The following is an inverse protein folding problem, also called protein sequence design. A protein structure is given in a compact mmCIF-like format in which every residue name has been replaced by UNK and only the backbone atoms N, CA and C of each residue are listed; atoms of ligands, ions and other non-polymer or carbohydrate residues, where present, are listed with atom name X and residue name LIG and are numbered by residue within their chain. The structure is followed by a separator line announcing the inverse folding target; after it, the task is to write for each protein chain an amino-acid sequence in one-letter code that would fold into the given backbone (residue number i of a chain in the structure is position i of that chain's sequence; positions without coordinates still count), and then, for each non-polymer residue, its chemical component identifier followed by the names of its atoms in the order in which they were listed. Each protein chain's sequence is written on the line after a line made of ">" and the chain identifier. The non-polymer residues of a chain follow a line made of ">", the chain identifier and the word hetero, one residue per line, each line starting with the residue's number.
data_IF_276523951186
#
_entry.id   IF_276523951186
#
_cell.length_a   1.000
_cell.length_b   1.000
_cell.length_c   1.000
_cell.angle_alpha   90.00
_cell.angle_beta   90.00
_cell.angle_gamma   90.00
#
_symmetry.space_group_name_H-M   'P 1'
#
loop_
_entity.id
_entity.type
_entity.pdbx_description
1 polymer ?
#
# COMPACT_ATOMS: atom_id res chain seq x y z
N UNK A 1 -41.47 19.60 51.42
CA UNK A 1 -40.59 18.24 51.90
C UNK A 1 -41.57 17.10 50.97
N UNK A 2 -40.31 15.98 50.24
CA UNK A 2 -40.39 15.28 49.23
C UNK A 2 -39.39 15.72 47.89
N UNK A 3 -38.20 15.63 48.00
CA UNK A 3 -37.29 15.76 46.86
C UNK A 3 -37.22 14.16 45.99
N UNK A 4 -37.28 13.77 45.20
CA UNK A 4 -37.41 12.27 44.53
C UNK A 4 -36.08 11.86 44.17
N UNK A 5 -34.67 11.34 44.92
CA UNK A 5 -33.61 10.93 44.20
C UNK A 5 -34.03 10.25 42.99
N UNK A 6 -33.34 9.83 41.90
CA UNK A 6 -33.41 9.32 40.90
C UNK A 6 -31.49 9.43 40.78
N UNK A 7 -30.91 8.12 41.22
CA UNK A 7 -29.65 7.07 40.97
C UNK A 7 -29.59 6.62 39.72
N UNK A 8 -29.00 7.59 38.82
CA UNK A 8 -28.58 6.92 37.72
C UNK A 8 -27.27 6.49 37.47
N UNK A 9 -26.57 5.45 38.42
CA UNK A 9 -25.46 4.88 37.41
C UNK A 9 -25.75 4.10 36.24
N UNK A 10 -25.44 4.71 35.08
CA UNK A 10 -25.08 4.35 33.71
C UNK A 10 -23.41 4.97 33.33
N UNK A 11 -22.73 4.17 34.04
CA UNK A 11 -21.23 3.29 33.73
C UNK A 11 -21.26 3.57 31.90
N UNK A 12 -20.94 4.92 31.49
CA UNK A 12 -20.29 4.87 30.24
C UNK A 12 -19.08 3.99 29.87
N UNK A 13 -19.15 3.45 28.64
CA UNK A 13 -17.65 2.72 28.14
C UNK A 13 -16.58 3.99 28.01
N UNK A 14 -15.78 3.24 28.97
CA UNK A 14 -14.44 4.19 28.36
C UNK A 14 -13.63 3.97 27.12
N UNK A 15 -14.05 4.94 26.26
CA UNK A 15 -13.41 4.97 25.17
C UNK A 15 -11.47 5.67 25.58
N UNK A 16 -10.97 4.55 24.07
CA UNK A 16 -9.32 4.60 24.14
C UNK A 16 -9.38 6.11 23.40
N UNK A 17 -8.20 6.68 24.35
CA UNK A 17 -7.77 7.75 23.46
C UNK A 17 -6.66 7.62 23.08
N UNK A 18 -6.17 8.20 21.90
CA UNK A 18 -5.10 8.06 20.92
C UNK A 18 -3.51 9.49 21.43
N UNK A 19 -2.57 9.29 21.64
CA UNK A 19 -1.62 10.10 22.01
C UNK A 19 -1.82 11.74 21.71
N UNK A 20 -3.07 12.01 21.12
CA UNK A 20 -3.01 13.28 21.03
C UNK A 20 -4.42 13.82 21.88
N UNK A 21 -5.38 13.02 22.28
CA UNK A 21 -6.33 13.11 23.33
C UNK A 21 -7.26 13.19 22.17
N UNK A 22 -7.71 12.84 21.08
CA UNK A 22 -8.84 12.52 20.69
C UNK A 22 -9.09 11.28 20.08
N UNK A 23 -10.59 11.16 20.52
CA UNK A 23 -11.12 9.83 20.18
C UNK A 23 -10.91 9.17 19.23
N UNK A 24 -10.36 7.69 19.06
CA UNK A 24 -9.63 7.23 17.62
C UNK A 24 -11.16 6.92 16.78
N UNK A 25 -11.02 7.04 15.68
CA UNK A 25 -11.65 7.40 14.61
C UNK A 25 -12.72 5.95 14.70
N UNK A 26 -13.71 5.73 14.69
CA UNK A 26 -14.24 4.13 14.55
C UNK A 26 -14.02 3.65 13.19
N UNK A 27 -13.63 4.50 12.04
CA UNK A 27 -13.29 4.07 10.91
C UNK A 27 -11.64 3.63 11.02
N UNK A 28 -10.66 4.43 11.61
CA UNK A 28 -9.63 3.76 11.71
C UNK A 28 -9.18 2.90 12.36
N UNK A 29 -10.16 2.36 13.26
CA UNK A 29 -10.33 1.19 14.06
C UNK A 29 -10.23 -0.07 13.09
N UNK A 30 -11.55 0.56 12.36
CA UNK A 30 -12.13 -1.27 11.19
C UNK A 30 -10.41 -0.69 10.34
N UNK A 31 -10.19 0.24 9.48
CA UNK A 31 -9.25 0.09 8.55
C UNK A 31 -7.93 -0.65 9.06
N UNK A 32 -7.42 -0.74 10.17
CA UNK A 32 -6.52 -1.21 11.03
C UNK A 32 -6.73 -2.41 11.54
N UNK A 33 -7.77 -2.57 11.83
CA UNK A 33 -7.82 -4.11 12.08
C UNK A 33 -8.35 -5.20 10.05
N UNK A 34 -8.50 -4.67 9.16
CA UNK A 34 -8.72 -5.05 8.21
C UNK A 34 -7.34 -4.84 7.36
N UNK A 35 -6.22 -4.10 7.87
CA UNK A 35 -4.90 -4.33 7.49
C UNK A 35 -4.14 -5.45 8.23
N UNK A 36 -4.59 -5.78 9.61
CA UNK A 36 -3.92 -6.73 10.15
C UNK A 36 -4.39 -8.19 9.76
N UNK A 37 -5.84 -8.27 9.62
CA UNK A 37 -6.95 -9.34 8.65
C UNK A 37 -5.73 -9.41 7.54
N UNK A 38 -5.72 -8.64 6.59
CA UNK A 38 -5.03 -8.89 5.20
C UNK A 38 -3.91 -9.30 5.16
N UNK A 39 -2.99 -8.60 6.67
CA UNK A 39 -1.55 -9.44 6.75
C UNK A 39 -1.08 -10.60 7.13
N UNK A 40 -2.26 -11.09 7.73
CA UNK A 40 -2.22 -12.58 8.16
C UNK A 40 -2.25 -13.56 7.10
N UNK A 41 -3.76 -13.08 6.45
CA UNK A 41 -4.33 -13.38 5.07
C UNK A 41 -2.77 -14.01 4.22
N UNK A 42 -2.16 -12.97 3.87
CA UNK A 42 -0.89 -12.51 3.16
C UNK A 42 0.44 -13.61 3.88
N UNK A 43 0.35 -13.80 4.99
CA UNK A 43 1.15 -14.71 5.27
C UNK A 43 1.07 -15.47 5.17
N UNK A 44 0.00 -16.72 5.75
CA UNK A 44 -0.73 -18.09 5.55
C UNK A 44 -0.34 -18.00 3.49
N UNK A 45 -0.39 -17.41 2.58
CA UNK A 45 -0.12 -17.31 1.84
C UNK A 45 0.98 -17.59 1.36
N UNK A 46 2.05 -16.74 1.80
CA UNK A 46 3.44 -16.69 1.54
C UNK A 46 4.07 -17.87 2.12
N UNK A 47 3.81 -18.64 2.98
CA UNK A 47 4.09 -19.63 3.94
C UNK A 47 4.05 -21.10 3.22
N UNK A 48 2.46 -21.34 2.22
CA UNK A 48 2.12 -22.20 1.53
C UNK A 48 2.74 -22.44 0.42
N UNK A 49 3.22 -20.95 0.19
CA UNK A 49 4.23 -21.00 -1.41
C UNK A 49 5.29 -21.37 -0.83
N UNK A 50 6.00 -21.35 -0.03
CA UNK A 50 7.52 -21.13 0.49
C UNK A 50 7.69 -20.97 1.62
N UNK A 51 7.68 -21.51 2.66
CA UNK A 51 8.46 -21.18 4.13
C UNK A 51 9.20 -20.06 3.88
N UNK A 52 10.39 -20.26 2.92
CA UNK A 52 11.56 -19.08 3.21
C UNK A 52 11.09 -18.20 3.03
N UNK A 53 10.19 -17.44 2.53
CA UNK A 53 8.84 -16.21 2.71
C UNK A 53 8.92 -15.70 4.27
N UNK A 54 7.93 -16.74 4.60
CA UNK A 54 7.72 -15.98 5.91
C UNK A 54 9.02 -15.72 7.18
N UNK A 55 10.57 -16.94 7.25
CA UNK A 55 11.85 -16.74 7.28
C UNK A 55 12.37 -14.83 6.81
N UNK A 56 12.71 -15.22 5.75
CA UNK A 56 12.83 -13.80 5.08
C UNK A 56 11.78 -12.73 5.78
N UNK A 57 10.93 -12.84 5.91
CA UNK A 57 10.22 -11.46 6.44
C UNK A 57 10.16 -11.43 7.71
N UNK A 58 10.38 -12.07 8.94
CA UNK A 58 10.23 -12.41 10.14
C UNK A 58 12.07 -11.92 10.64
N UNK A 59 13.00 -12.24 9.64
CA UNK A 59 14.50 -11.60 9.74
C UNK A 59 14.72 -10.20 9.33
N UNK A 60 13.05 -9.68 9.01
CA UNK A 60 13.79 -8.29 8.36
C UNK A 60 13.79 -7.47 9.63
N UNK A 61 14.90 -5.96 9.39
CA UNK A 61 15.16 -4.94 10.79
C UNK A 61 14.66 -3.85 9.92
N UNK A 62 14.50 -2.75 10.61
CA UNK A 62 13.96 -1.41 10.56
C UNK A 62 14.74 -1.09 9.79
N UNK A 63 16.11 -0.92 9.51
CA UNK A 63 16.81 -0.44 8.63
C UNK A 63 16.88 -0.98 6.70
N UNK A 64 16.07 -2.03 6.68
CA UNK A 64 15.80 -3.08 5.82
C UNK A 64 14.81 -1.78 4.67
N UNK A 65 13.89 -1.18 5.48
CA UNK A 65 12.77 -0.47 4.71
C UNK A 65 12.72 0.65 5.04
N UNK A 66 12.97 1.95 4.27
CA UNK A 66 12.56 3.18 4.70
C UNK A 66 11.48 3.80 4.28
N UNK A 67 10.88 4.54 5.18
CA UNK A 67 9.80 5.49 4.55
C UNK A 67 10.18 7.13 4.94
N UNK A 68 10.08 7.55 3.53
CA UNK A 68 10.30 8.69 3.63
C UNK A 68 8.74 9.31 3.21
N UNK A 69 8.57 10.36 4.39
CA UNK A 69 7.20 10.93 4.59
C UNK A 69 6.77 11.76 3.22
N UNK A 70 5.82 11.88 3.57
CA UNK A 70 4.75 12.73 1.96
C UNK A 70 3.71 13.45 2.99
N UNK A 71 2.41 14.13 1.98
CA UNK A 71 1.86 14.67 3.29
C UNK A 71 0.32 13.82 2.98
N UNK A 72 0.21 13.16 1.36
CA UNK A 72 -1.16 12.56 1.78
C UNK A 72 -1.11 10.89 1.91
N UNK A 73 -0.15 9.97 1.63
CA UNK A 73 0.22 8.78 1.33
C UNK A 73 0.77 8.44 3.01
N UNK A 74 0.16 6.99 3.50
CA UNK A 74 0.28 6.54 5.06
C UNK A 74 1.13 5.03 4.86
N UNK A 75 1.65 4.52 3.93
CA UNK A 75 2.38 3.24 4.21
C UNK A 75 3.01 2.94 5.31
N UNK A 76 3.93 3.69 5.89
CA UNK A 76 3.77 3.49 7.67
C UNK A 76 3.00 2.87 8.29
N UNK A 77 1.60 3.32 8.31
CA UNK A 77 0.62 2.28 8.86
C UNK A 77 0.17 0.72 8.27
N UNK A 78 0.40 0.68 6.87
CA UNK A 78 0.08 -0.54 6.55
C UNK A 78 1.59 -1.18 6.79
N UNK A 79 3.00 -0.89 6.75
CA UNK A 79 3.47 -1.80 7.34
C UNK A 79 3.57 -1.76 9.02
N UNK A 80 3.44 -1.52 9.65
CA UNK A 80 3.33 -0.92 10.91
C UNK A 80 1.79 -2.66 11.22
N UNK A 81 0.75 -2.00 10.71
CA UNK A 81 -0.67 -3.04 10.77
C UNK A 81 0.05 -4.45 10.28
N UNK A 82 1.03 -4.62 9.31
CA UNK A 82 1.68 -6.02 8.52
C UNK A 82 2.26 -6.61 9.84
N UNK A 83 3.56 -5.94 10.82
CA UNK A 83 4.57 -6.24 11.68
C UNK A 83 5.71 -5.99 10.80
N UNK A 84 5.94 -5.27 9.39
CA UNK A 84 7.51 -4.92 8.85
C UNK A 84 8.00 -3.95 9.58
N UNK A 85 9.58 -4.18 10.23
CA UNK A 85 9.86 -3.15 10.29
C UNK A 85 10.58 -1.81 9.75
N UNK A 86 10.08 -0.51 9.93
CA UNK A 86 10.68 0.05 9.01
C UNK A 86 11.55 1.12 9.80
N UNK A 87 12.35 2.42 8.70
CA UNK A 87 12.69 3.12 9.61
C UNK A 87 12.04 4.53 8.83
N UNK A 88 11.44 5.47 9.46
CA UNK A 88 10.83 6.87 9.19
C UNK A 88 11.41 7.41 9.20
N UNK A 89 11.65 8.74 8.14
CA UNK A 89 12.72 9.72 8.05
C UNK A 89 11.53 10.56 7.10
N UNK A 90 12.34 11.95 7.53
CA UNK A 90 11.82 13.00 6.67
C UNK A 90 12.56 13.29 5.47
N UNK A 91 12.09 14.07 4.30
CA UNK A 91 13.14 14.27 3.46
C UNK A 91 14.38 14.95 2.96
N UNK A 92 14.41 15.96 4.33
CA UNK A 92 15.93 16.34 4.69
C UNK A 92 16.84 15.45 5.38
N UNK A 93 16.58 14.25 5.74
CA UNK A 93 17.20 13.17 6.61
C UNK A 93 17.88 12.41 5.96
N UNK A 94 17.24 12.43 4.36
CA UNK A 94 17.82 11.59 3.15
C UNK A 94 19.23 12.47 3.35
N UNK A 95 19.15 13.45 3.27
CA UNK A 95 20.74 13.75 2.95
C UNK A 95 21.70 12.88 3.26
N UNK A 96 22.06 12.67 4.88
CA UNK A 96 23.28 12.58 5.57
C UNK A 96 22.84 10.58 5.49
N UNK A 97 22.26 9.91 5.26
CA UNK A 97 21.79 8.65 5.29
C UNK A 97 22.56 8.16 4.72
N UNK A 98 23.29 6.96 4.76
CA UNK A 98 24.12 5.85 4.15
C UNK A 98 22.84 4.94 3.48
N UNK A 99 22.96 4.90 1.97
CA UNK A 99 21.96 4.20 1.50
C UNK A 99 22.31 2.50 1.22
N UNK A 100 22.06 1.49 1.18
CA UNK A 100 22.50 0.21 0.82
C UNK A 100 21.22 -0.33 -0.16
N UNK A 101 22.28 -0.82 -0.77
CA UNK A 101 21.53 -1.18 -2.17
C UNK A 101 20.81 -2.72 -1.63
N UNK A 102 20.43 -2.77 -0.72
CA UNK A 102 19.53 -3.94 -0.21
C UNK A 102 18.46 -3.76 0.31
N UNK A 103 18.34 -2.65 0.30
CA UNK A 103 17.23 -1.73 1.09
C UNK A 103 16.01 -1.77 0.37
N UNK A 104 14.82 -1.58 0.75
CA UNK A 104 13.42 -0.71 -0.40
C UNK A 104 13.28 0.85 0.59
N UNK A 105 13.08 1.60 -0.43
CA UNK A 105 12.76 3.09 0.04
C UNK A 105 11.59 3.06 -0.06
N UNK A 106 10.45 3.31 -0.06
CA UNK A 106 9.62 4.16 -0.28
C UNK A 106 9.45 5.83 -0.01
N UNK A 107 9.07 6.42 -1.19
CA UNK A 107 8.33 7.90 -0.64
C UNK A 107 6.75 8.16 -1.11
N UNK A 108 6.86 8.35 0.42
CA UNK A 108 5.18 8.46 0.38
C UNK A 108 5.15 10.09 -0.10
N UNK A 109 3.52 10.00 -1.46
CA UNK A 109 2.99 11.00 -1.97
C UNK A 109 3.19 12.39 -1.34
N UNK A 110 4.30 13.38 -2.36
CA UNK A 110 4.67 14.73 -1.68
C UNK A 110 4.56 15.73 -2.87
N UNK A 111 4.38 16.77 -3.05
CA UNK A 111 4.03 17.52 -3.89
C UNK A 111 5.50 18.66 -3.87
N UNK A 112 5.77 18.45 -3.08
CA UNK A 112 7.78 18.87 -3.12
C UNK A 112 9.02 18.16 -2.50
N UNK A 113 9.91 17.78 -3.15
CA UNK A 113 10.99 17.00 -2.50
C UNK A 113 12.32 17.68 -3.01
N UNK A 114 12.87 17.43 -2.52
CA UNK A 114 14.58 18.48 -2.82
C UNK A 114 15.19 17.37 -4.08
N UNK A 115 15.09 18.20 -5.14
CA UNK A 115 15.89 17.65 -6.20
C UNK A 115 17.07 17.46 -5.52
N UNK A 116 18.07 17.39 -5.19
CA UNK A 116 19.06 16.72 -4.54
C UNK A 116 19.24 15.52 -4.45
N UNK A 117 17.78 15.19 -3.49
CA UNK A 117 17.59 14.17 -2.65
C UNK A 117 16.86 13.05 -3.84
N UNK A 118 16.15 13.59 -4.94
CA UNK A 118 15.70 12.86 -5.92
C UNK A 118 16.96 11.96 -6.72
N UNK A 119 17.87 13.29 -6.94
CA UNK A 119 19.13 12.38 -7.94
C UNK A 119 19.96 11.14 -6.89
N UNK A 120 20.12 11.69 -5.54
CA UNK A 120 20.17 10.60 -4.53
C UNK A 120 19.59 9.12 -4.29
N UNK A 121 17.93 9.20 -4.79
CA UNK A 121 17.50 8.36 -5.08
C UNK A 121 17.78 7.42 -6.11
N UNK A 122 17.91 8.36 -7.40
CA UNK A 122 18.29 7.83 -8.51
C UNK A 122 19.96 6.77 -8.32
N UNK A 123 21.03 7.25 -7.67
CA UNK A 123 21.93 6.75 -7.71
C UNK A 123 21.79 5.54 -6.71
N UNK A 124 20.46 5.69 -5.72
CA UNK A 124 20.39 4.42 -4.69
C UNK A 124 20.15 3.23 -5.49
N UNK A 125 19.10 3.17 -6.21
CA UNK A 125 18.34 2.70 -7.29
C UNK A 125 19.37 1.80 -8.69
N UNK A 126 20.30 2.99 -8.70
CA UNK A 126 21.55 2.82 -10.00
C UNK A 126 22.56 1.78 -9.46
N UNK A 127 22.09 1.93 -8.03
CA UNK A 127 23.44 1.16 -7.36
C UNK A 127 22.34 -0.78 -6.85
N UNK A 128 21.76 -0.62 -7.25
CA UNK A 128 20.35 -1.80 -6.85
C UNK A 128 19.48 -1.96 -5.70
N UNK A 129 19.07 -0.46 -5.57
CA UNK A 129 18.27 -0.14 -4.64
C UNK A 129 16.87 -0.59 -5.33
N UNK A 130 15.38 -0.52 -4.58
CA UNK A 130 14.59 -1.30 -4.59
C UNK A 130 13.39 0.43 -4.08
N UNK A 131 13.00 1.32 -4.99
CA UNK A 131 11.97 2.64 -5.01
C UNK A 131 10.77 2.17 -4.88
N UNK A 132 9.98 2.88 -4.35
CA UNK A 132 8.45 2.64 -4.57
C UNK A 132 7.79 4.49 -4.31
N UNK A 133 7.35 4.56 -5.04
CA UNK A 133 6.85 5.94 -5.02
C UNK A 133 5.05 6.18 -5.36
N UNK A 134 4.94 7.02 -4.76
CA UNK A 134 3.17 7.29 -4.66
C UNK A 134 2.63 8.50 -5.24
N UNK A 135 1.80 8.53 -6.10
CA UNK A 135 1.29 10.13 -6.80
C UNK A 135 1.87 11.07 -7.22
N UNK A 136 2.12 11.91 -6.63
CA UNK A 136 2.73 13.25 -6.40
C UNK A 136 3.91 13.02 -6.89
N UNK A 137 4.35 11.92 -6.32
CA UNK A 137 6.18 11.58 -6.96
C UNK A 137 6.82 11.49 -8.01
N UNK A 138 5.59 11.19 -8.90
CA UNK A 138 5.73 11.14 -10.15
C UNK A 138 6.40 12.65 -11.21
N UNK A 139 6.03 13.67 -10.27
CA UNK A 139 6.39 14.89 -10.76
C UNK A 139 7.38 15.53 -9.97
N UNK A 140 7.41 15.37 -8.65
CA UNK A 140 8.26 16.27 -7.49
C UNK A 140 9.77 14.97 -7.29
N UNK A 141 9.29 13.65 -7.69
CA UNK A 141 10.67 12.85 -7.40
C UNK A 141 11.01 12.14 -9.13
N UNK A 142 10.19 11.62 -9.78
CA UNK A 142 10.78 10.93 -10.60
C UNK A 142 10.78 11.46 -12.05
N UNK A 143 10.51 12.46 -12.89
CA UNK A 143 10.90 13.91 -13.26
C UNK A 143 12.11 14.39 -13.06
N UNK A 144 12.28 14.76 -11.82
CA UNK A 144 13.54 15.15 -11.47
C UNK A 144 14.56 14.01 -11.44
N UNK A 145 14.75 12.65 -10.60
CA UNK A 145 15.60 11.71 -10.64
C UNK A 145 15.62 11.10 -11.73
N UNK A 146 14.78 10.43 -12.63
CA UNK A 146 14.54 9.58 -13.80
C UNK A 146 14.19 10.63 -14.87
N UNK A 147 14.42 11.64 -15.21
CA UNK A 147 13.97 12.12 -16.47
C UNK A 147 14.19 10.93 -17.82
N UNK A 148 12.98 11.19 -18.15
CA UNK A 148 12.26 10.70 -19.57
C UNK A 148 12.11 8.75 -19.55
N UNK A 149 11.69 8.51 -18.36
CA UNK A 149 10.91 7.40 -17.90
C UNK A 149 9.41 7.75 -18.07
N UNK A 150 8.93 8.68 -16.98
CA UNK A 150 7.61 8.82 -17.20
C UNK A 150 7.58 10.44 -16.21
N UNK A 151 6.41 11.31 -17.38
CA UNK A 151 5.71 12.32 -16.73
C UNK A 151 4.39 12.11 -15.88
N UNK A 152 3.70 13.54 -15.62
CA UNK A 152 1.95 13.90 -15.15
C UNK A 152 2.13 14.51 -16.65
N UNK A 153 0.90 13.72 -16.93
CA UNK A 153 0.06 13.93 -18.48
C UNK A 153 -0.36 15.71 -18.08
N UNK A 154 -0.14 16.31 -16.79
CA UNK A 154 -0.74 17.70 -16.47
C UNK A 154 -2.29 17.89 -16.46
N UNK A 155 -3.08 16.34 -16.33
CA UNK A 155 -4.49 16.22 -16.15
C UNK A 155 -4.83 15.85 -14.87
N UNK A 156 -4.92 16.47 -14.09
CA UNK A 156 -4.95 15.56 -12.41
C UNK A 156 -6.44 15.04 -12.85
N UNK A 157 -6.46 13.66 -11.53
CA UNK A 157 -7.96 12.89 -11.71
C UNK A 157 -8.90 14.23 -10.62
N UNK A 158 -10.17 13.43 -10.74
CA UNK A 158 -11.08 13.95 -9.88
C UNK A 158 -11.05 12.76 -9.02
N UNK A 159 -12.08 13.17 -7.07
CA UNK A 159 -12.03 11.85 -6.10
C UNK A 159 -12.99 10.78 -6.92
N UNK A 160 -12.54 9.69 -7.25
CA UNK A 160 -12.80 8.29 -7.99
C UNK A 160 -13.02 6.99 -7.99
N UNK A 161 -13.48 6.27 -7.67
CA UNK A 161 -13.36 4.96 -8.00
C UNK A 161 -13.24 4.26 -9.52
N UNK A 162 -12.25 3.80 -9.84
CA UNK A 162 -12.16 3.11 -11.01
C UNK A 162 -11.69 1.80 -10.97
N UNK A 163 -12.58 0.92 -12.02
CA UNK A 163 -12.08 -0.39 -12.63
C UNK A 163 -10.20 -0.23 -12.99
N UNK A 164 -9.27 -1.50 -12.54
CA UNK A 164 -7.97 -1.64 -13.08
C UNK A 164 -8.23 -3.44 -13.77
N UNK A 165 -7.36 -3.10 -14.11
CA UNK A 165 -6.80 -4.60 -14.94
C UNK A 165 -5.27 -4.64 -15.04
N UNK A 166 -4.88 -5.96 -14.77
CA UNK A 166 -3.54 -6.57 -14.02
C UNK A 166 -3.06 -6.93 -15.72
N UNK A 167 -1.90 -5.54 -16.39
CA UNK A 167 -1.37 -6.37 -17.12
C UNK A 167 -0.04 -7.07 -17.14
N UNK A 168 0.75 -7.15 -16.57
CA UNK A 168 1.88 -8.73 -16.54
C UNK A 168 1.08 -8.99 -15.36
N UNK A 169 0.63 -10.39 -15.21
CA UNK A 169 0.22 -11.16 -14.56
C UNK A 169 1.30 -12.46 -14.18
N UNK A 170 2.67 -12.21 -14.74
CA UNK A 170 3.52 -12.37 -14.53
C UNK A 170 4.96 -12.17 -13.50
N UNK A 171 4.48 -10.59 -13.57
CA UNK A 171 5.13 -10.24 -12.27
C UNK A 171 5.29 -10.40 -10.99
N UNK A 172 6.30 -11.13 -10.08
CA UNK A 172 6.17 -12.04 -8.94
C UNK A 172 5.82 -10.86 -7.93
N UNK A 173 5.61 -9.61 -8.17
CA UNK A 173 5.35 -8.91 -6.96
C UNK A 173 3.42 -8.52 -7.21
N UNK A 174 3.02 -8.65 -8.24
CA UNK A 174 1.43 -8.49 -8.45
C UNK A 174 0.75 -10.12 -8.58
N UNK A 175 1.45 -11.25 -8.05
CA UNK A 175 0.87 -12.64 -7.38
C UNK A 175 -0.11 -12.31 -6.25
N UNK A 176 -0.84 -12.84 -6.21
CA UNK A 176 -2.36 -12.35 -5.69
C UNK A 176 -2.64 -10.99 -5.17
N UNK A 177 -2.31 -10.09 -5.89
CA UNK A 177 -2.33 -8.51 -5.89
C UNK A 177 -3.76 -8.29 -6.07
N UNK A 178 -4.98 -9.06 -7.37
CA UNK A 178 -6.21 -9.38 -7.09
C UNK A 178 -6.70 -10.83 -7.13
N UNK A 179 -7.83 -10.63 -6.90
CA UNK A 179 -8.66 -11.58 -7.20
C UNK A 179 -8.85 -11.83 -8.65
N UNK A 180 -8.32 -12.95 -9.07
CA UNK A 180 -8.59 -13.24 -10.83
C UNK A 180 -10.37 -13.23 -11.37
N UNK A 181 -11.02 -13.46 -10.21
CA UNK A 181 -12.30 -13.46 -10.42
C UNK A 181 -13.18 -12.29 -10.02
N UNK A 182 -12.55 -11.16 -9.52
CA UNK A 182 -13.08 -10.23 -9.38
C UNK A 182 -13.08 -8.74 -10.08
N UNK A 183 -13.72 -7.91 -10.21
CA UNK A 183 -13.88 -6.76 -11.15
C UNK A 183 -12.81 -5.75 -10.49
N UNK A 184 -11.55 -5.50 -10.17
CA UNK A 184 -10.90 -5.00 -8.78
C UNK A 184 -10.78 -3.45 -9.39
N UNK A 185 -11.17 -2.73 -8.00
CA UNK A 185 -11.56 -1.41 -8.05
C UNK A 185 -10.07 -0.92 -7.30
N UNK A 186 -10.33 0.47 -7.77
CA UNK A 186 -9.44 1.00 -7.08
C UNK A 186 -9.58 2.49 -6.79
N UNK A 187 -9.68 3.09 -5.45
CA UNK A 187 -9.96 4.55 -5.59
C UNK A 187 -8.78 5.85 -6.13
N UNK A 188 -9.10 6.39 -6.79
CA UNK A 188 -7.92 7.92 -6.95
C UNK A 188 -8.31 9.01 -6.28
N UNK A 189 -7.42 9.08 -5.41
CA UNK A 189 -7.62 10.32 -4.79
C UNK A 189 -7.98 11.43 -5.76
N UNK A 190 -8.59 12.98 -5.12
CA UNK A 190 -8.85 14.10 -6.12
C UNK A 190 -7.35 14.79 -6.44
N UNK A 191 -7.40 14.92 -7.41
CA UNK A 191 -5.86 15.09 -8.02
C UNK A 191 -4.71 14.70 -8.33
N UNK A 192 -4.64 13.01 -7.84
CA UNK A 192 -4.03 12.67 -8.32
C UNK A 192 -2.94 12.87 -10.17
N UNK A 193 -2.16 12.03 -10.01
CA UNK A 193 -1.73 12.55 -11.32
C UNK A 193 -1.44 11.10 -12.33
N UNK A 194 -1.99 11.59 -13.27
CA UNK A 194 -1.89 10.39 -14.20
C UNK A 194 -0.37 9.73 -15.09
N UNK A 195 0.29 8.71 -15.22
CA UNK A 195 1.04 8.29 -15.51
C UNK A 195 1.47 8.44 -17.15
N UNK A 196 1.89 9.41 -17.91
CA UNK A 196 2.53 9.33 -19.36
C UNK A 196 3.85 8.75 -19.58
N UNK A 197 3.84 7.58 -19.96
CA UNK A 197 4.91 6.73 -20.46
C UNK A 197 6.10 8.02 -21.24
N UNK A 198 7.39 7.81 -21.51
CA UNK A 198 8.20 8.91 -22.41
C UNK A 198 8.97 7.93 -22.64
N UNK A 199 9.30 6.26 -22.35
CA UNK A 199 10.02 5.23 -22.30
C UNK A 199 9.53 4.21 -22.46
N UNK A 200 8.77 3.62 -23.67
CA UNK A 200 8.02 2.22 -23.89
C UNK A 200 8.75 0.63 -23.62
N UNK A 201 10.43 1.32 -23.82
CA UNK A 201 11.06 0.09 -24.09
C UNK A 201 11.14 -0.27 -23.08
N UNK A 202 11.81 0.66 -21.77
CA UNK A 202 12.24 0.36 -20.42
C UNK A 202 10.79 0.69 -19.16
N UNK A 203 9.76 0.93 -19.36
CA UNK A 203 8.55 1.07 -18.72
C UNK A 203 7.90 0.34 -19.11
N UNK A 204 7.12 -0.89 -17.94
CA UNK A 204 6.51 -1.77 -18.03
C UNK A 204 5.13 -1.00 -17.39
N UNK A 205 4.08 -1.54 -17.66
CA UNK A 205 2.64 -1.34 -17.07
C UNK A 205 2.16 -2.29 -16.31
N UNK A 206 2.41 -2.26 -15.51
CA UNK A 206 2.25 -3.12 -14.70
C UNK A 206 0.21 -3.92 -14.07
N UNK A 207 -0.49 -2.66 -13.86
CA UNK A 207 -1.83 -2.00 -14.21
C UNK A 207 -2.07 -1.24 -14.80
N UNK A 208 -3.52 -1.12 -15.22
CA UNK A 208 -3.87 -0.34 -16.11
C UNK A 208 -5.41 -0.40 -15.65
N UNK A 209 -6.24 1.11 -16.10
CA UNK A 209 -7.64 1.74 -15.87
C UNK A 209 -8.13 2.12 -17.40
N UNK A 210 -9.02 1.02 -17.94
CA UNK A 210 -9.29 2.02 -19.26
C UNK A 210 -10.20 3.24 -18.78
N UNK A 211 -11.10 3.32 -17.28
CA UNK A 211 -11.71 4.62 -17.02
C UNK A 211 -10.72 5.80 -16.66
N UNK A 212 -9.76 5.53 -16.63
CA UNK A 212 -8.58 6.51 -16.57
C UNK A 212 -7.96 7.25 -17.70
N UNK A 213 -8.12 6.20 -18.85
CA UNK A 213 -7.32 6.20 -20.05
C UNK A 213 -8.77 6.60 -20.82
N UNK A 214 -10.07 6.73 -20.86
CA UNK A 214 -10.58 7.30 -21.48
C UNK A 214 -11.11 8.88 -20.57
N UNK A 215 -10.77 9.11 -19.44
CA UNK A 215 -10.78 10.62 -18.88
C UNK A 215 -9.84 11.29 -18.80
N UNK A 216 -8.65 10.52 -18.50
CA UNK A 216 -7.52 11.99 -18.51
C UNK A 216 -5.93 11.19 -19.06
N UNK A 217 -6.66 10.73 -20.25
CA UNK A 217 -5.77 10.43 -21.60
C UNK A 217 -4.75 8.80 -21.49
N UNK A 218 -4.21 9.05 -20.20
CA UNK A 218 -3.23 8.46 -19.77
C UNK A 218 -3.68 6.75 -19.02
N UNK A 219 -3.97 5.57 -19.43
CA UNK A 219 -3.76 4.39 -18.68
C UNK A 219 -3.15 3.78 -17.82
N UNK A 220 -2.55 3.46 -17.35
CA UNK A 220 -1.40 3.25 -16.32
C UNK A 220 -1.61 4.01 -15.28
N UNK A 221 -1.80 2.60 -14.29
CA UNK A 221 -1.92 2.51 -12.95
C UNK A 221 -1.11 2.46 -11.99
N UNK A 222 -0.21 1.53 -12.36
CA UNK A 222 0.63 1.36 -11.54
C UNK A 222 1.72 0.52 -12.96
N UNK A 223 3.25 1.52 -12.70
CA UNK A 223 4.60 1.47 -13.78
C UNK A 223 5.72 0.59 -13.03
N UNK A 224 6.64 0.06 -13.22
CA UNK A 224 7.40 -0.43 -13.18
C UNK A 224 8.84 0.08 -14.43
N UNK A 225 10.34 0.33 -13.58
CA UNK A 225 10.79 0.05 -14.86
C UNK A 225 12.28 -0.23 -13.93
N UNK A 226 13.44 -0.68 -14.41
CA UNK A 226 14.68 -0.90 -13.99
C UNK A 226 15.67 0.22 -14.76
N UNK A 227 16.74 0.87 -13.66
CA UNK A 227 17.73 1.47 -13.84
C UNK A 227 18.78 0.80 -13.25
N UNK A 228 19.50 1.16 -13.80
CA UNK A 228 21.24 0.26 -13.76
C UNK A 228 20.62 -0.87 -12.79
N UNK A 229 21.44 -1.48 -11.68
CA UNK A 229 20.88 -2.64 -11.11
C UNK A 229 19.74 -2.79 -10.49
N UNK A 230 18.84 -1.74 -9.94
CA UNK A 230 17.46 -1.52 -9.09
C UNK A 230 16.49 -1.30 -10.04
N UNK A 231 15.48 -1.20 -9.41
CA UNK A 231 14.17 -1.03 -10.08
C UNK A 231 13.05 -0.17 -9.32
N UNK A 232 12.20 1.05 -10.13
CA UNK A 232 11.66 1.67 -9.42
C UNK A 232 10.22 0.89 -10.16
N UNK A 233 9.13 0.90 -8.82
CA UNK A 233 7.83 1.07 -9.06
C UNK A 233 6.83 2.59 -8.70
N UNK A 234 5.98 2.47 -9.69
CA UNK A 234 5.50 3.66 -9.08
C UNK A 234 3.85 3.71 -9.25
N UNK A 235 2.99 4.57 -8.46
CA UNK A 235 1.33 4.30 -8.37
C UNK A 235 1.10 5.70 -8.47
N UNK A 236 -0.45 5.75 -9.38
CA UNK A 236 -0.70 7.09 -9.18
C UNK A 236 -1.44 7.31 -7.91
N UNK A 237 -1.40 5.95 -6.84
CA UNK A 237 -2.93 6.61 -5.96
C UNK A 237 -1.96 6.10 -4.69
N UNK A 238 -2.42 5.58 -3.34
CA UNK A 238 -2.14 5.55 -2.27
C UNK A 238 -2.36 4.15 -1.74
N UNK A 239 -1.19 4.27 -0.78
CA UNK A 239 -1.35 2.31 -0.43
C UNK A 239 -2.10 2.30 0.53
N UNK A 240 -2.09 3.52 1.58
CA UNK A 240 -3.25 3.27 2.88
C UNK A 240 -4.27 3.86 2.03
N UNK A 241 -5.26 2.63 1.79
CA UNK A 241 -6.40 3.24 1.39
C UNK A 241 -7.69 3.66 2.32
N UNK A 242 -7.57 5.04 2.46
CA UNK A 242 -9.00 5.93 3.23
C UNK A 242 -9.99 5.32 3.08
N UNK A 243 -10.60 4.78 1.65
CA UNK A 243 -12.04 4.76 1.40
C UNK A 243 -12.04 3.45 0.72
N UNK A 244 -13.03 2.68 0.41
CA UNK A 244 -13.92 1.43 -0.39
C UNK A 244 -14.53 1.88 -0.33
N UNK A 245 -15.40 1.56 -1.84
CA UNK A 245 -16.41 1.30 -2.51
C UNK A 245 -16.86 0.13 -2.71
N UNK A 246 -18.43 -0.56 -1.98
CA UNK A 246 -18.43 -1.65 -2.50
C UNK A 246 -19.83 -1.29 -3.43
N UNK A 247 -19.33 -2.27 -4.84
CA UNK A 247 -19.81 -2.12 -6.33
C UNK A 247 -20.64 -3.37 -6.57
N UNK A 248 -19.85 -4.40 -5.88
CA UNK A 248 -20.66 -6.19 -6.45
C UNK A 248 -20.96 -6.40 -5.43
N UNK A 249 -22.36 -7.22 -5.11
CA UNK A 249 -22.95 -7.77 -4.26
C UNK A 249 -21.84 -8.47 -3.53
N UNK A 250 -20.68 -9.22 -3.74
CA UNK A 250 -19.82 -10.22 -3.46
C UNK A 250 -18.78 -9.08 -2.44
N UNK A 251 -18.82 -8.25 -2.46
CA UNK A 251 -18.12 -7.07 -1.51
C UNK A 251 -18.72 -6.39 -0.30
N UNK A 252 -20.15 -6.54 -0.28
CA UNK A 252 -20.84 -6.10 1.02
C UNK A 252 -21.01 -7.91 1.64
N UNK A 253 -20.87 -9.06 1.25
CA UNK A 253 -20.59 -10.41 2.31
C UNK A 253 -19.68 -10.13 3.12
N UNK A 254 -19.90 -10.94 4.30
CA UNK A 254 -18.92 -10.84 5.53
C UNK A 254 -17.41 -10.71 4.94
N UNK A 255 -16.63 -10.55 5.99
CA UNK A 255 -15.05 -10.88 5.79
C UNK A 255 -14.93 -11.98 6.00
N UNK A 256 -15.84 -12.82 6.42
CA UNK A 256 -15.07 -14.49 6.12
C UNK A 256 -15.08 -15.24 5.13
N UNK A 257 -16.14 -14.59 4.41
CA UNK A 257 -16.43 -15.39 3.06
C UNK A 257 -15.37 -14.95 2.12
N UNK A 258 -14.33 -13.97 2.20
CA UNK A 258 -13.05 -12.93 2.05
C UNK A 258 -11.76 -14.35 1.51
N UNK A 259 -11.60 -14.57 3.38
CA UNK A 259 -10.87 -15.55 4.13
C UNK A 259 -10.85 -16.61 3.21
N UNK A 260 -11.96 -17.14 3.20
CA UNK A 260 -12.43 -18.44 2.31
C UNK A 260 -12.39 -18.43 1.41
N UNK A 261 -12.61 -17.66 0.72
CA UNK A 261 -11.90 -17.60 -1.02
C UNK A 261 -10.60 -17.69 -1.10
N UNK A 262 -9.90 -17.10 0.05
CA UNK A 262 -8.26 -17.46 -0.39
C UNK A 262 -7.38 -18.50 0.26
N UNK A 263 -8.64 -19.12 0.82
CA UNK A 263 -7.76 -20.34 1.77
C UNK A 263 -7.05 -20.27 2.89
N UNK A 264 -7.68 -19.13 3.75
CA UNK A 264 -6.87 -19.09 4.88
C UNK A 264 -6.21 -20.18 5.72
N UNK A 265 -5.50 -19.89 6.48
CA UNK A 265 -5.59 -21.19 7.85
C UNK A 265 -6.69 -20.93 8.74
N UNK A 266 -6.59 -22.15 9.48
CA UNK A 266 -7.99 -22.17 10.67
C UNK A 266 -7.92 -21.25 11.26
N UNK A 267 -6.82 -20.45 12.17
CA UNK A 267 -6.19 -19.59 12.83
C UNK A 267 -6.43 -18.15 12.10
N UNK A 268 -6.68 -17.83 11.47
CA UNK A 268 -6.74 -16.76 10.52
C UNK A 268 -8.27 -16.80 9.81
N UNK A 269 -8.77 -17.90 9.45
CA UNK A 269 -10.68 -17.49 9.86
C UNK A 269 -10.91 -17.05 10.80
N UNK A 270 -10.69 -17.91 12.12
CA UNK A 270 -11.37 -17.67 13.25
C UNK A 270 -11.37 -16.01 13.26
N UNK A 271 -9.93 -15.34 13.23
CA UNK A 271 -10.05 -13.97 13.37
C UNK A 271 -10.86 -12.92 12.35
N UNK A 272 -11.49 -13.32 11.05
CA UNK A 272 -12.35 -13.04 10.19
C UNK A 272 -13.37 -13.34 10.58
N UNK A 273 -14.08 -14.52 11.44
CA UNK A 273 -15.43 -14.73 11.76
C UNK A 273 -15.26 -13.58 13.23
N UNK A 274 -14.62 -13.27 14.01
CA UNK A 274 -14.70 -12.28 15.14
C UNK A 274 -14.81 -11.12 14.67
N UNK A 275 -13.78 -10.50 13.49
CA UNK A 275 -13.79 -9.29 13.09
C UNK A 275 -15.14 -8.91 12.42
N UNK A 276 -16.16 -10.13 11.99
CA UNK A 276 -17.17 -9.49 10.89
C UNK A 276 -18.36 -9.76 12.26
N UNK A 277 -17.97 -10.47 13.24
CA UNK A 277 -18.96 -10.18 14.25
C UNK A 277 -18.58 -8.82 15.14
N UNK A 278 -17.82 -8.29 15.43
CA UNK A 278 -17.58 -7.54 16.56
C UNK A 278 -17.46 -6.25 15.74
N UNK A 279 -17.25 -5.99 14.65
CA UNK A 279 -16.93 -4.76 13.44
C UNK A 279 -17.90 -4.42 12.44
N UNK A 280 -18.28 -5.29 12.62
CA UNK A 280 -19.03 -5.79 11.10
C UNK A 280 -18.12 -5.31 9.60
N UNK A 281 -17.35 -5.67 9.59
CA UNK A 281 -16.13 -6.44 8.84
C UNK A 281 -16.63 -6.71 7.95
N UNK A 282 -16.56 -5.80 6.37
CA UNK A 282 -17.05 -6.86 4.88
C UNK A 282 -15.73 -7.66 4.00
N UNK A 283 -16.06 -8.40 3.27
CA UNK A 283 -15.28 -8.29 1.79
C UNK A 283 -14.05 -7.20 1.54
N UNK A 284 -15.24 -6.27 0.83
CA UNK A 284 -14.25 -4.98 0.05
C UNK A 284 -13.38 -4.63 1.15
N UNK A 285 -13.50 -4.14 2.44
CA UNK A 285 -13.01 -3.56 3.12
C UNK A 285 -11.34 -4.44 3.45
N UNK A 286 -11.81 -5.76 3.30
CA UNK A 286 -10.32 -6.40 3.80
C UNK A 286 -9.81 -6.66 2.23
N UNK A 287 -10.50 -7.02 0.76
CA UNK A 287 -9.89 -7.21 0.02
C UNK A 287 -9.33 -5.97 -0.32
N UNK A 288 -9.90 -4.56 -0.32
CA UNK A 288 -8.51 -3.41 -0.13
C UNK A 288 -7.67 -3.56 0.47
N UNK A 289 -7.80 -3.46 1.52
CA UNK A 289 -6.28 -4.03 2.88
C UNK A 289 -5.46 -4.69 2.07
N UNK A 290 -5.85 -5.97 1.88
CA UNK A 290 -5.04 -6.84 1.12
C UNK A 290 -4.01 -6.70 0.10
N UNK A 291 -4.63 -5.53 -0.96
CA UNK A 291 -4.14 -5.69 -1.97
C UNK A 291 -2.97 -5.10 -2.06
N UNK A 292 -3.09 -3.99 -0.99
CA UNK A 292 -1.80 -2.92 -0.44
C UNK A 292 -1.09 -4.18 -0.07
N UNK A 293 -1.50 -4.69 1.34
CA UNK A 293 -0.29 -5.59 2.02
C UNK A 293 0.41 -6.91 1.46
N UNK A 294 0.05 -7.19 0.00
CA UNK A 294 0.50 -8.39 -0.83
C UNK A 294 1.27 -7.58 -1.82
N UNK A 295 0.94 -6.77 -2.11
CA UNK A 295 1.87 -5.97 -3.46
C UNK A 295 3.52 -5.18 -2.07
N UNK A 296 3.43 -4.60 -1.42
CA UNK A 296 4.53 -4.48 0.14
C UNK A 296 5.48 -5.41 0.11
N UNK A 297 4.29 -6.74 0.73
CA UNK A 297 5.12 -8.12 1.46
C UNK A 297 6.04 -9.06 0.30
N UNK A 298 6.08 -8.25 -1.25
CA UNK A 298 5.73 -9.56 -2.47
C UNK A 298 7.50 -8.37 -2.56
N UNK A 299 6.71 -7.37 -2.80
CA UNK A 299 8.22 -6.08 -3.14
C UNK A 299 9.80 -6.36 -2.28
N UNK A 300 9.04 -6.61 -1.01
CA UNK A 300 10.17 -6.57 -0.09
C UNK A 300 10.69 -7.79 -0.11
N UNK A 301 10.04 -8.79 -0.36
CA UNK A 301 10.51 -10.56 -0.42
C UNK A 301 11.46 -10.25 -1.94
N UNK A 302 11.33 -9.55 -2.78
CA UNK A 302 11.98 -9.88 -4.07
C UNK A 302 13.16 -9.41 -3.87
N UNK A 303 13.13 -8.07 -3.35
CA UNK A 303 14.41 -7.29 -2.88
C UNK A 303 15.10 -7.83 -1.96
N UNK A 304 14.69 -8.58 -0.58
CA UNK A 304 15.38 -9.45 0.05
C UNK A 304 16.16 -10.90 -0.34
N UNK A 305 15.71 -11.58 -1.35
CA UNK A 305 15.61 -12.75 -2.12
C UNK A 305 17.08 -12.15 -3.45
N UNK A 306 16.59 -11.12 -3.82
CA UNK A 306 17.98 -10.67 -5.09
C UNK A 306 19.43 -10.34 -4.39
N UNK A 307 19.57 -10.30 -3.02
CA UNK A 307 20.72 -10.19 -2.09
C UNK A 307 21.06 -11.56 -1.48
N UNK A 308 20.05 -12.19 -0.86
CA UNK A 308 20.74 -13.57 -0.23
C UNK A 308 21.30 -14.38 -1.40
N UNK A 309 20.84 -14.86 -2.67
CA UNK A 309 21.29 -15.48 -3.69
C UNK A 309 22.51 -14.41 -4.35
N UNK A 310 23.25 -13.79 -3.77
CA UNK A 310 24.77 -13.11 -4.37
C UNK A 310 25.33 -13.23 -3.09
#
# INVERSE_FOLDING_TARGET
>A
MKKNNLNNDTKFPIQEMNKTGKPTDPSDKKMKKAYELASLLVRDRLESEDKENIDILDEMIDEDVIVIEGQYDHIHRVLKHSGIPFKRIQPTELENLELRSDQTIFVNCTGVFPDKMARKLNTFVSMGGQLITTDWCLKSVLETGFPGYVEYNQKATADEVVRIEIVDKKDPVLKGFLDEEADPQWWLEGSSYPIKILNKEKVKVLIKSKEIGKKYEEDPVVVRFEHGDGVVYHMISHFYLQRTETRDAKQEMGASVYSMSKGSSMKTAAMFEEAEAEMDMNFGEVQSANTSSEFISRALLKQKKKYKNK
#
